data_IF_498332424026
#
_entry.id   IF_498332424026
#
_cell.length_a   1.000
_cell.length_b   1.000
_cell.length_c   1.000
_cell.angle_alpha   90.00
_cell.angle_beta   90.00
_cell.angle_gamma   90.00
#
_symmetry.space_group_name_H-M   'P 1'
#
loop_
_entity.id
_entity.type
_entity.pdbx_description
1 polymer ?
#
# COMPACT_ATOMS: atom_id res chain seq x y z
N UNK A 1 -6.87 37.39 -10.58
CA UNK A 1 -6.41 36.39 -11.44
C UNK A 1 -7.40 35.95 -12.02
N UNK A 2 -7.24 35.88 -13.60
CA UNK A 2 -7.86 35.76 -15.00
C UNK A 2 -8.21 33.88 -15.13
N UNK A 3 -9.06 33.45 -14.67
CA UNK A 3 -9.62 32.35 -14.51
C UNK A 3 -9.69 31.74 -15.77
N UNK A 4 -10.10 32.36 -16.57
CA UNK A 4 -10.53 31.87 -17.75
C UNK A 4 -8.84 32.01 -18.54
N UNK A 5 -8.06 32.75 -18.54
CA UNK A 5 -6.53 31.76 -19.35
C UNK A 5 -6.17 31.15 -17.89
N UNK A 6 -6.15 30.77 -17.37
CA UNK A 6 -5.70 29.15 -16.53
C UNK A 6 -6.48 28.42 -16.92
N UNK A 7 -7.55 28.39 -16.86
CA UNK A 7 -8.63 27.05 -17.32
C UNK A 7 -8.27 26.96 -19.00
N UNK A 8 -7.68 27.38 -20.06
CA UNK A 8 -7.34 27.50 -21.21
C UNK A 8 -5.91 26.83 -21.43
N UNK A 9 -5.16 27.48 -20.58
CA UNK A 9 -4.00 26.69 -20.20
C UNK A 9 -3.80 25.46 -19.41
N UNK A 10 -5.47 24.62 -19.04
CA UNK A 10 -4.87 23.24 -18.73
C UNK A 10 -6.06 22.67 -19.31
N UNK A 11 -6.64 23.00 -20.61
CA UNK A 11 -7.08 22.11 -21.24
C UNK A 11 -6.08 22.50 -22.46
N UNK A 12 -4.98 23.18 -23.23
CA UNK A 12 -4.29 22.74 -23.93
C UNK A 12 -2.69 22.08 -23.35
N UNK A 13 -2.44 21.64 -22.08
CA UNK A 13 -2.13 21.02 -21.10
C UNK A 13 -2.68 19.68 -21.31
N UNK A 14 -3.81 19.86 -20.70
CA UNK A 14 -4.56 18.20 -21.03
C UNK A 14 -4.53 17.48 -22.08
N UNK A 15 -5.04 18.15 -23.37
CA UNK A 15 -5.44 17.98 -25.24
C UNK A 15 -3.56 17.37 -25.78
N UNK A 16 -2.77 18.21 -25.21
CA UNK A 16 -1.41 17.40 -25.67
C UNK A 16 -1.09 15.50 -25.01
N UNK A 17 -1.99 15.31 -23.97
CA UNK A 17 -1.53 13.99 -23.38
C UNK A 17 -2.49 13.15 -23.76
N UNK A 18 -3.90 13.40 -23.96
CA UNK A 18 -5.19 12.86 -24.69
C UNK A 18 -4.55 11.52 -25.42
N UNK A 19 -5.26 10.26 -25.38
CA UNK A 19 -4.58 9.35 -25.94
C UNK A 19 -6.14 8.34 -25.65
N UNK A 20 -5.86 7.73 -27.38
CA UNK A 20 -7.29 7.28 -27.83
C UNK A 20 -7.41 5.70 -27.48
N UNK A 21 -6.38 5.59 -26.98
CA UNK A 21 -5.87 4.62 -26.40
C UNK A 21 -6.58 3.78 -25.00
N UNK A 22 -5.99 4.92 -23.90
CA UNK A 22 -6.80 5.00 -22.73
C UNK A 22 -5.79 4.03 -21.75
N UNK A 23 -6.21 3.13 -20.86
CA UNK A 23 -5.76 2.42 -20.27
C UNK A 23 -5.13 1.48 -21.09
N UNK A 24 -4.87 1.19 -22.33
CA UNK A 24 -4.35 -0.09 -23.37
C UNK A 24 -3.03 0.29 -23.83
N UNK A 25 -2.94 1.63 -23.26
CA UNK A 25 -1.18 1.85 -23.58
C UNK A 25 -0.17 1.14 -22.70
N UNK A 26 -1.00 0.49 -21.42
CA UNK A 26 0.15 0.31 -20.61
C UNK A 26 -0.31 -1.48 -20.74
N UNK A 27 1.32 -1.92 -20.77
CA UNK A 27 1.51 -3.48 -21.11
C UNK A 27 1.70 -4.12 -19.83
N UNK A 28 1.20 -5.19 -19.25
CA UNK A 28 1.96 -6.02 -18.25
C UNK A 28 3.16 -6.45 -18.37
N UNK A 29 4.07 -6.62 -17.77
CA UNK A 29 5.13 -7.09 -17.99
C UNK A 29 5.20 -8.74 -17.76
N UNK A 30 5.68 -9.32 -19.13
CA UNK A 30 5.38 -10.60 -19.39
C UNK A 30 6.83 -11.09 -19.90
N UNK A 31 6.68 -12.68 -20.18
CA UNK A 31 8.02 -12.63 -20.98
C UNK A 31 9.66 -12.77 -20.26
N UNK A 32 10.15 -11.77 -20.15
CA UNK A 32 11.75 -11.37 -19.81
C UNK A 32 11.44 -10.38 -18.95
N UNK A 33 10.08 -10.03 -18.40
CA UNK A 33 10.26 -8.72 -17.66
C UNK A 33 9.05 -9.24 -16.44
N UNK A 34 8.85 -10.47 -16.65
CA UNK A 34 7.97 -10.84 -15.64
C UNK A 34 8.13 -11.42 -14.29
N UNK A 35 9.41 -11.21 -14.43
CA UNK A 35 10.40 -11.03 -12.71
C UNK A 35 10.01 -9.87 -12.05
N UNK A 36 9.49 -8.35 -12.92
CA UNK A 36 9.50 -7.64 -12.33
C UNK A 36 8.13 -7.60 -11.01
N UNK A 37 7.26 -8.45 -11.22
CA UNK A 37 6.12 -8.57 -10.89
C UNK A 37 6.42 -9.38 -9.40
N UNK A 38 7.94 -10.06 -9.51
CA UNK A 38 7.90 -10.77 -8.20
C UNK A 38 8.22 -10.25 -7.06
N UNK A 39 7.93 -10.95 -5.75
CA UNK A 39 8.72 -10.01 -4.79
C UNK A 39 10.48 -10.39 -4.26
N UNK A 40 11.08 -8.98 -4.66
CA UNK A 40 12.40 -9.13 -4.50
C UNK A 40 12.96 -9.42 -2.93
N UNK A 41 12.30 -9.03 -2.42
CA UNK A 41 12.49 -9.05 -0.80
C UNK A 41 12.64 -10.35 -0.24
N UNK A 42 11.92 -11.32 -0.38
CA UNK A 42 11.57 -12.74 0.30
C UNK A 42 11.69 -13.88 -1.00
N UNK A 43 12.61 -14.69 -0.45
CA UNK A 43 12.21 -16.35 -1.36
C UNK A 43 11.51 -16.79 -0.93
N UNK A 44 10.05 -17.10 -1.71
CA UNK A 44 9.11 -18.11 -1.72
C UNK A 44 9.01 -19.27 -1.06
N UNK A 45 8.96 -19.71 0.62
CA UNK A 45 8.95 -20.42 1.04
C UNK A 45 7.88 -21.33 0.77
N UNK A 46 8.10 -22.41 1.14
CA UNK A 46 6.91 -23.37 0.62
C UNK A 46 6.08 -23.96 1.68
N UNK A 47 5.00 -23.77 1.69
CA UNK A 47 4.03 -23.76 2.72
C UNK A 47 2.74 -24.49 2.52
N UNK A 48 2.44 -25.31 3.21
CA UNK A 48 1.06 -26.14 2.90
C UNK A 48 -0.42 -25.22 2.52
N UNK A 49 -1.08 -25.33 1.45
CA UNK A 49 -2.01 -24.37 1.66
C UNK A 49 -3.28 -24.76 2.86
N UNK A 50 -3.88 -23.42 3.01
CA UNK A 50 -4.82 -24.07 4.01
C UNK A 50 -6.05 -24.13 3.52
N UNK A 51 -7.10 -24.68 4.00
CA UNK A 51 -8.68 -25.43 3.11
C UNK A 51 -9.68 -25.21 4.52
N UNK A 52 -9.40 -24.53 5.21
CA UNK A 52 -10.33 -24.56 6.37
C UNK A 52 -11.32 -23.61 6.25
N UNK A 53 -12.15 -23.00 7.16
CA UNK A 53 -13.28 -21.97 7.32
C UNK A 53 -12.51 -21.26 8.22
N UNK A 54 -12.83 -20.06 8.43
CA UNK A 54 -12.98 -18.41 9.41
C UNK A 54 -13.66 -17.52 9.12
N UNK A 55 -14.30 -17.24 10.47
CA UNK A 55 -15.12 -15.99 10.15
C UNK A 55 -15.10 -14.95 9.30
N UNK A 56 -13.93 -14.27 9.06
CA UNK A 56 -13.59 -13.38 8.54
C UNK A 56 -12.13 -13.67 7.46
N UNK A 57 -12.51 -13.36 5.91
CA UNK A 57 -11.00 -13.54 5.70
C UNK A 57 -11.36 -12.01 4.64
N UNK A 58 -9.80 -11.93 4.53
CA UNK A 58 -9.41 -10.50 3.92
C UNK A 58 -8.55 -10.18 3.12
N UNK A 59 -8.30 -10.18 2.13
CA UNK A 59 -7.15 -9.81 1.05
C UNK A 59 -6.55 -8.37 1.57
N UNK A 60 -4.98 -8.24 1.31
CA UNK A 60 -4.12 -7.01 1.81
C UNK A 60 -3.72 -7.03 3.36
N UNK A 61 -2.59 -7.18 3.58
CA UNK A 61 -2.14 -7.29 4.82
C UNK A 61 -1.25 -5.47 4.89
N UNK A 62 -1.62 -4.58 4.13
CA UNK A 62 -1.13 -2.93 4.43
C UNK A 62 -1.75 -2.72 6.01
N UNK A 63 -1.87 -1.03 5.49
CA UNK A 63 -2.69 -0.68 7.06
C UNK A 63 -4.30 -0.53 7.18
N UNK A 64 -4.93 -0.94 5.42
CA UNK A 64 -6.31 -1.05 5.47
C UNK A 64 -6.36 -2.69 6.22
N UNK A 65 -5.80 -3.52 5.79
CA UNK A 65 -5.99 -4.94 6.45
C UNK A 65 -5.31 -4.85 8.09
N UNK A 66 -4.11 -3.97 8.17
CA UNK A 66 -4.12 -4.41 10.04
C UNK A 66 -5.04 -3.69 10.64
N UNK A 67 -5.65 -2.47 10.56
CA UNK A 67 -7.00 -1.60 11.02
C UNK A 67 -7.94 -2.66 11.04
N UNK A 68 -8.40 -2.87 9.81
CA UNK A 68 -9.80 -4.30 10.12
C UNK A 68 -9.63 -5.34 11.09
N UNK A 69 -8.03 -5.89 10.70
CA UNK A 69 -7.97 -6.73 11.93
C UNK A 69 -7.82 -6.43 13.50
N UNK A 70 -7.03 -5.10 13.68
CA UNK A 70 -7.28 -4.44 15.15
C UNK A 70 -8.63 -4.35 15.62
N UNK A 71 -9.80 -3.68 14.60
CA UNK A 71 -10.92 -3.08 14.83
C UNK A 71 -11.58 -4.49 15.32
N UNK A 72 -11.48 -5.87 14.29
CA UNK A 72 -12.60 -7.03 14.79
C UNK A 72 -11.54 -7.44 15.83
N UNK A 73 -10.26 -7.55 16.43
CA UNK A 73 -10.21 -7.91 17.81
C UNK A 73 -10.33 -7.66 19.03
N UNK A 74 -10.62 -6.01 18.78
CA UNK A 74 -11.64 -5.13 19.92
C UNK A 74 -13.03 -5.86 20.13
N UNK A 75 -13.75 -5.69 18.91
CA UNK A 75 -15.28 -6.19 18.86
C UNK A 75 -15.21 -7.72 19.57
N UNK A 76 -13.93 -8.58 19.93
CA UNK A 76 -13.91 -9.56 20.34
C UNK A 76 -13.87 -11.03 19.08
N UNK A 77 -13.85 -10.61 18.02
CA UNK A 77 -13.55 -11.29 16.77
C UNK A 77 -12.27 -11.84 17.07
N UNK A 78 -12.21 -13.28 17.41
CA UNK A 78 -10.34 -13.87 16.77
C UNK A 78 -10.46 -14.70 15.70
N UNK A 79 -11.45 -15.46 15.09
CA UNK A 79 -11.29 -16.24 14.22
C UNK A 79 -11.62 -15.65 12.68
N UNK A 80 -10.17 -14.99 12.36
CA UNK A 80 -9.67 -14.35 11.23
C UNK A 80 -8.72 -14.11 10.40
N UNK A 81 -8.59 -13.88 9.29
CA UNK A 81 -7.76 -14.32 8.09
C UNK A 81 -6.98 -13.57 7.34
N UNK A 82 -5.96 -12.99 7.39
CA UNK A 82 -5.69 -11.81 6.59
C UNK A 82 -4.83 -12.97 5.61
N UNK A 83 -4.79 -12.54 4.26
CA UNK A 83 -4.52 -12.92 3.09
C UNK A 83 -3.06 -11.82 2.18
N UNK A 84 -2.09 -11.83 1.88
CA UNK A 84 -0.68 -10.82 1.73
C UNK A 84 -0.11 -11.62 0.40
N UNK A 85 -0.26 -11.02 -0.91
CA UNK A 85 0.58 -11.59 -1.88
C UNK A 85 2.54 -11.51 -1.28
N UNK A 86 2.74 -10.07 -0.87
CA UNK A 86 4.23 -10.24 -0.09
C UNK A 86 4.94 -10.90 0.74
N UNK A 87 5.83 -11.15 1.00
CA UNK A 87 5.90 -11.97 2.49
C UNK A 87 6.66 -11.61 3.67
N UNK A 88 5.81 -10.27 3.89
CA UNK A 88 5.16 -10.02 4.99
C UNK A 88 3.92 -8.77 4.88
N UNK A 89 3.65 -7.92 6.54
CA UNK A 89 2.84 -7.08 6.40
C UNK A 89 3.53 -5.80 5.79
N UNK A 90 2.53 -4.78 5.13
CA UNK A 90 3.01 -3.61 5.21
C UNK A 90 2.41 -2.74 3.96
N UNK A 91 1.56 -3.23 2.84
CA UNK A 91 1.49 -3.35 1.83
C UNK A 91 2.34 -2.51 0.68
N UNK A 92 1.78 -1.04 0.55
CA UNK A 92 2.39 -0.07 0.08
C UNK A 92 3.97 -0.29 0.64
N UNK A 93 4.04 -0.05 2.08
CA UNK A 93 5.12 0.28 2.75
C UNK A 93 6.11 -1.12 3.09
N UNK A 94 5.64 -2.33 2.49
CA UNK A 94 6.30 -3.59 1.45
C UNK A 94 6.92 -3.56 0.80
N UNK A 95 6.47 -3.32 -0.05
CA UNK A 95 6.56 -2.94 -1.95
C UNK A 95 7.59 -1.99 -2.37
N UNK A 96 7.36 -0.60 -1.63
CA UNK A 96 7.91 0.17 -2.09
C UNK A 96 9.10 0.40 -1.11
N UNK A 97 10.63 0.60 -1.42
CA UNK A 97 11.71 0.36 -0.70
C UNK A 97 12.71 1.15 -1.35
N UNK A 98 11.90 1.81 -2.52
CA UNK A 98 13.55 2.94 -3.26
C UNK A 98 14.11 3.81 -2.78
N UNK A 99 15.15 4.42 -2.61
CA UNK A 99 15.98 5.59 -2.04
C UNK A 99 14.86 6.83 -2.04
N UNK A 100 14.68 7.57 -0.98
CA UNK A 100 13.59 8.56 -0.81
C UNK A 100 12.60 8.13 -0.22
N UNK A 101 11.86 7.37 -0.55
CA UNK A 101 10.75 6.95 -0.08
C UNK A 101 10.45 7.15 1.15
N UNK A 102 8.99 7.96 1.19
CA UNK A 102 8.21 8.91 2.18
C UNK A 102 6.63 8.83 2.33
N UNK A 103 6.34 9.30 3.14
CA UNK A 103 5.06 9.91 3.35
C UNK A 103 4.59 11.35 2.80
N UNK A 104 3.99 11.42 1.79
CA UNK A 104 3.53 13.02 1.56
C UNK A 104 2.48 13.73 2.47
N UNK A 105 1.84 12.63 3.33
CA UNK A 105 1.08 13.10 4.70
C UNK A 105 1.30 13.42 5.43
N UNK A 106 1.03 14.42 6.30
CA UNK A 106 2.00 14.47 7.63
C UNK A 106 1.82 13.03 8.97
N UNK A 107 2.95 12.36 9.09
CA UNK A 107 2.40 10.78 9.64
C UNK A 107 1.78 10.80 11.16
N UNK A 108 1.29 12.00 11.74
CA UNK A 108 0.92 12.23 12.72
C UNK A 108 -0.97 12.16 12.45
N UNK A 109 -1.16 12.21 11.08
CA UNK A 109 -2.17 12.10 10.20
C UNK A 109 -2.53 10.93 9.92
N UNK A 110 -1.11 9.92 8.99
CA UNK A 110 -1.40 9.30 7.70
C UNK A 110 -1.11 8.13 8.63
N UNK A 111 -0.23 7.89 9.90
CA UNK A 111 -0.10 6.56 10.17
C UNK A 111 -0.85 5.69 11.34
N UNK A 112 -1.71 4.83 11.33
CA UNK A 112 -2.70 4.43 12.13
C UNK A 112 -1.81 4.01 13.32
N UNK A 113 -3.16 4.17 14.29
CA UNK A 113 -3.11 3.48 15.16
C UNK A 113 -1.51 3.84 16.64
N UNK A 114 -1.25 5.49 16.19
CA UNK A 114 -0.07 5.60 16.97
C UNK A 114 -0.36 6.01 18.58
N UNK A 115 -1.74 6.12 19.14
CA UNK A 115 -2.11 5.85 20.26
C UNK A 115 -1.66 4.65 21.24
N UNK A 116 -2.85 3.38 20.26
CA UNK A 116 -2.86 2.41 20.67
C UNK A 116 -1.33 1.43 20.98
N UNK A 117 -0.57 2.04 19.64
CA UNK A 117 0.66 1.63 19.80
C UNK A 117 1.82 2.44 20.84
N UNK A 118 1.51 3.52 20.97
CA UNK A 118 2.42 4.48 21.34
C UNK A 118 3.57 5.25 20.85
N UNK A 119 3.95 4.48 19.42
CA UNK A 119 4.59 4.89 18.28
C UNK A 119 4.88 6.46 18.19
N UNK A 120 5.49 7.45 18.53
CA UNK A 120 5.90 9.00 17.95
C UNK A 120 6.34 8.84 16.54
N UNK A 121 5.89 9.09 15.64
CA UNK A 121 6.40 9.29 14.55
C UNK A 121 8.03 10.53 14.49
N UNK A 122 9.30 10.09 14.19
CA UNK A 122 10.51 10.79 14.28
C UNK A 122 10.38 11.98 13.73
N UNK A 123 10.12 11.90 12.29
CA UNK A 123 9.78 13.63 11.85
C UNK A 123 7.90 13.67 11.35
N UNK A 124 7.65 14.87 10.84
CA UNK A 124 6.77 15.30 10.26
C UNK A 124 6.45 14.23 9.01
N UNK A 125 7.18 13.78 8.12
CA UNK A 125 6.97 13.39 6.50
C UNK A 125 7.94 11.88 6.94
N UNK A 126 7.43 10.58 7.76
CA UNK A 126 8.60 9.66 7.79
C UNK A 126 8.74 8.70 6.39
N UNK A 127 9.91 8.42 6.53
CA UNK A 127 10.83 7.69 5.58
C UNK A 127 9.72 5.84 5.45
N UNK A 128 9.97 5.43 4.32
CA UNK A 128 9.10 4.43 4.35
C UNK A 128 9.56 2.88 5.65
N UNK A 129 10.75 2.73 5.81
CA UNK A 129 11.42 1.84 6.68
C UNK A 129 10.53 2.23 7.70
N UNK A 130 10.25 3.30 8.18
CA UNK A 130 9.44 3.77 9.64
C UNK A 130 8.22 3.34 9.73
N UNK A 131 7.60 3.97 8.58
CA UNK A 131 6.13 3.32 8.14
C UNK A 131 6.73 1.72 7.90
N UNK A 132 7.47 0.92 7.31
CA UNK A 132 6.76 -0.57 7.37
C UNK A 132 7.31 -1.28 8.45
N UNK A 133 8.13 -0.66 9.34
CA UNK A 133 8.89 -1.28 11.08
C UNK A 133 6.60 -0.66 11.71
N UNK A 134 6.45 0.25 11.49
CA UNK A 134 4.96 0.27 12.20
C UNK A 134 4.22 -0.78 11.81
N UNK A 135 4.53 -0.88 10.70
CA UNK A 135 3.22 -2.51 10.07
C UNK A 135 3.54 -3.49 10.95
N UNK A 136 4.71 -3.68 11.68
CA UNK A 136 5.05 -5.17 12.04
C UNK A 136 4.90 -4.94 13.84
N UNK A 137 4.26 -3.36 14.19
CA UNK A 137 4.06 -3.65 15.78
C UNK A 137 3.13 -4.49 16.04
#
# INVERSE_FOLDING_TARGET
MDTAAIREKYRAERDKRLRPDGNDQYIEPTGRYAHYLEDPYVEPAPRNPLTDEVEFAFIGGGFAGLTTGAALKQAGITDVRIIEKGGDFGGTWYWNRYPGAMCDTAAMVYMPLLEETGHMPSQKYVHAPEILDHCRR
#
